data_IF_885595476037
#
_entry.id   IF_885595476037
#
_cell.length_a   1.000
_cell.length_b   1.000
_cell.length_c   1.000
_cell.angle_alpha   90.00
_cell.angle_beta   90.00
_cell.angle_gamma   90.00
#
_symmetry.space_group_name_H-M   'P 1'
#
loop_
_entity.id
_entity.type
_entity.pdbx_description
1 polymer ?
#
# COMPACT_ATOMS: atom_id res chain seq x y z
N UNK A 1 12.14 -8.27 4.20
CA UNK A 1 10.61 -7.84 2.89
C UNK A 1 9.89 -8.00 4.11
N UNK A 2 9.42 -7.02 4.53
CA UNK A 2 8.26 -6.96 5.59
C UNK A 2 6.77 -6.97 4.68
N UNK A 3 6.14 -7.74 4.81
CA UNK A 3 4.71 -7.87 4.19
C UNK A 3 3.47 -6.84 5.17
N UNK A 4 3.10 -6.39 3.97
CA UNK A 4 1.81 -5.78 5.10
C UNK A 4 0.90 -7.16 5.57
N UNK A 5 0.59 -6.89 7.13
CA UNK A 5 -0.31 -7.71 8.00
C UNK A 5 -1.54 -8.31 7.15
N UNK A 6 -1.99 -9.74 7.37
CA UNK A 6 -2.94 -10.16 6.35
C UNK A 6 -4.30 -9.28 6.94
N UNK A 7 -5.38 -9.45 6.06
CA UNK A 7 -6.30 -8.58 6.54
C UNK A 7 -6.82 -9.57 7.04
N UNK A 8 -7.23 -9.33 8.69
CA UNK A 8 -7.94 -10.29 9.23
C UNK A 8 -9.66 -10.36 9.40
N UNK A 9 -10.54 -11.49 9.42
CA UNK A 9 -12.00 -11.59 9.28
C UNK A 9 -12.62 -10.19 10.11
N UNK A 10 -12.09 -9.46 11.49
CA UNK A 10 -12.66 -9.00 12.10
C UNK A 10 -12.40 -7.74 11.90
N UNK A 11 -11.23 -7.20 11.11
CA UNK A 11 -11.11 -5.31 10.85
C UNK A 11 -11.78 -4.89 10.48
N UNK A 12 -11.86 -3.97 11.32
CA UNK A 12 -12.44 -2.48 11.69
C UNK A 12 -12.07 -1.20 11.21
N UNK A 13 -12.63 -0.40 11.37
CA UNK A 13 -12.20 1.14 10.45
C UNK A 13 -10.84 1.81 10.96
N UNK A 14 -10.60 1.29 12.19
CA UNK A 14 -9.51 1.73 13.71
C UNK A 14 -8.48 0.68 13.06
N UNK A 15 -8.78 -0.59 12.54
CA UNK A 15 -7.59 -0.97 12.03
C UNK A 15 -6.43 -0.73 10.79
N UNK A 16 -7.83 0.35 10.02
CA UNK A 16 -7.15 0.69 8.69
C UNK A 16 -6.22 2.00 8.90
N UNK A 17 -6.14 2.72 10.09
CA UNK A 17 -5.07 3.61 10.34
C UNK A 17 -3.63 3.02 10.13
N UNK A 18 -3.69 2.09 10.83
CA UNK A 18 -2.16 1.31 10.88
C UNK A 18 -1.83 1.33 9.97
N UNK A 19 -2.89 0.46 8.97
CA UNK A 19 -2.37 -0.60 7.47
C UNK A 19 -2.28 0.83 6.56
N UNK A 20 -2.87 1.59 6.52
CA UNK A 20 -2.42 3.01 5.66
C UNK A 20 -1.32 3.63 6.21
N UNK A 21 -1.32 3.79 6.89
CA UNK A 21 0.23 4.41 7.53
C UNK A 21 1.29 3.53 7.88
N UNK A 22 1.40 2.55 7.41
CA UNK A 22 2.34 0.91 6.76
C UNK A 22 2.40 1.39 5.24
N UNK A 23 1.02 1.52 4.87
CA UNK A 23 1.56 1.57 3.41
C UNK A 23 2.09 3.04 2.62
N UNK A 24 1.84 3.78 3.19
CA UNK A 24 2.34 4.72 2.93
C UNK A 24 3.47 5.19 2.97
N UNK A 25 4.09 4.95 4.40
CA UNK A 25 5.62 4.66 4.56
C UNK A 25 6.62 4.05 4.30
N UNK A 26 5.90 2.79 3.56
CA UNK A 26 6.56 2.07 2.34
C UNK A 26 6.83 2.53 1.17
N UNK A 27 5.86 2.82 1.02
CA UNK A 27 5.86 3.74 -0.61
C UNK A 27 7.07 4.70 -0.54
N UNK A 28 6.62 5.88 0.45
CA UNK A 28 7.68 6.70 1.03
C UNK A 28 9.48 6.18 0.67
N UNK A 29 9.72 4.74 1.24
CA UNK A 29 10.84 4.68 1.40
C UNK A 29 11.12 4.10 0.23
N UNK A 30 10.65 3.18 -0.54
CA UNK A 30 10.60 2.79 -2.02
C UNK A 30 11.09 3.49 -2.86
N UNK A 31 10.32 4.68 -3.03
CA UNK A 31 9.85 5.96 -4.04
C UNK A 31 11.49 6.83 -3.50
N UNK A 32 11.66 7.14 -2.33
CA UNK A 32 13.28 7.51 -2.27
C UNK A 32 14.16 7.15 -2.33
N UNK A 33 14.43 5.81 -2.14
CA UNK A 33 15.82 4.56 -2.77
C UNK A 33 15.70 4.78 -4.02
N UNK A 34 14.84 4.99 -4.58
CA UNK A 34 14.48 5.17 -6.56
C UNK A 34 15.00 6.12 -6.65
N UNK A 35 14.30 7.34 -6.30
CA UNK A 35 14.65 9.20 -6.23
C UNK A 35 16.34 8.88 -6.10
N UNK A 36 16.72 8.35 -5.11
CA UNK A 36 18.36 8.52 -4.81
C UNK A 36 19.22 8.40 -5.61
N UNK A 37 18.63 6.97 -6.70
CA UNK A 37 19.44 6.21 -7.39
C UNK A 37 19.50 7.21 -8.59
N UNK A 38 18.42 7.53 -8.89
CA UNK A 38 18.34 8.31 -10.38
C UNK A 38 19.25 9.80 -9.96
N UNK A 39 18.74 10.57 -8.91
CA UNK A 39 19.76 11.90 -8.43
C UNK A 39 21.47 11.87 -8.80
N UNK A 40 21.80 10.40 -8.54
CA UNK A 40 23.47 9.72 -8.72
C UNK A 40 23.74 9.76 -10.17
N UNK A 41 22.53 9.30 -10.90
CA UNK A 41 23.31 8.62 -11.88
C UNK A 41 22.47 9.22 -13.55
N UNK A 42 22.66 10.86 -13.44
CA UNK A 42 22.57 11.88 -14.50
C UNK A 42 23.57 11.83 -15.81
N UNK A 43 23.17 11.43 -16.64
CA UNK A 43 24.33 11.43 -17.80
C UNK A 43 24.15 13.20 -18.23
N UNK A 44 25.21 13.62 -18.76
CA UNK A 44 25.49 14.64 -19.46
C UNK A 44 24.67 14.61 -20.78
N UNK A 45 24.59 13.78 -21.32
CA UNK A 45 23.84 13.36 -22.58
C UNK A 45 22.40 12.61 -22.72
N UNK A 46 21.77 12.88 -21.19
CA UNK A 46 20.43 12.53 -21.60
C UNK A 46 20.00 11.19 -20.64
N UNK A 47 18.80 11.17 -20.33
CA UNK A 47 18.53 9.96 -19.41
C UNK A 47 18.45 9.19 -20.20
N UNK A 48 19.10 7.79 -20.25
CA UNK A 48 18.80 6.33 -20.85
C UNK A 48 18.07 5.51 -19.25
N UNK A 49 17.24 5.19 -19.57
CA UNK A 49 16.76 4.21 -18.27
C UNK A 49 17.12 2.50 -19.08
N UNK A 50 18.41 1.80 -18.57
CA UNK A 50 18.47 0.42 -18.80
C UNK A 50 17.70 0.05 -17.70
N UNK A 51 18.00 -1.32 -18.03
CA UNK A 51 16.89 -2.85 -18.03
C UNK A 51 17.09 -2.83 -16.39
N UNK A 52 17.86 -2.59 -15.72
CA UNK A 52 18.36 -2.82 -14.11
C UNK A 52 17.53 -1.47 -13.75
N UNK A 53 17.13 -0.31 -14.32
CA UNK A 53 16.55 1.18 -13.96
C UNK A 53 15.31 0.27 -14.13
N UNK A 54 14.60 -0.08 -15.19
CA UNK A 54 12.98 -0.46 -15.96
C UNK A 54 12.86 -1.33 -14.75
N UNK A 55 13.56 -2.12 -14.64
CA UNK A 55 13.21 -3.23 -13.35
C UNK A 55 13.15 -2.81 -11.44
N UNK A 56 13.67 -2.00 -11.64
CA UNK A 56 13.45 -1.15 -10.06
C UNK A 56 12.43 -0.64 -10.45
N UNK A 57 12.04 0.29 -11.20
CA UNK A 57 10.56 1.23 -11.23
C UNK A 57 9.16 0.12 -11.49
N UNK A 58 9.97 -0.91 -12.15
CA UNK A 58 8.32 -2.04 -11.65
C UNK A 58 8.10 -3.04 -10.80
N UNK A 59 9.28 -2.94 -10.35
CA UNK A 59 9.05 -3.67 -8.92
C UNK A 59 8.54 -2.19 -8.11
N UNK A 60 8.46 -1.18 -7.41
CA UNK A 60 8.29 -0.31 -7.02
C UNK A 60 6.88 0.18 -7.62
N UNK A 61 6.55 0.05 -8.78
CA UNK A 61 4.98 0.23 -9.51
C UNK A 61 4.17 -0.82 -8.78
N UNK A 62 4.80 -2.03 -9.34
CA UNK A 62 3.84 -3.64 -8.59
C UNK A 62 3.74 -3.29 -7.14
N UNK A 63 4.42 -3.27 -6.27
CA UNK A 63 4.55 -2.87 -4.87
C UNK A 63 3.70 -2.03 -4.33
N UNK A 64 3.18 -0.86 -5.30
CA UNK A 64 2.68 0.37 -4.73
C UNK A 64 0.95 -0.14 -4.93
N UNK A 65 0.75 -1.18 -6.09
CA UNK A 65 -0.84 -1.80 -6.72
C UNK A 65 -1.13 -2.48 -5.30
N UNK A 66 -0.34 -3.56 -5.34
CA UNK A 66 -0.65 -4.45 -4.41
C UNK A 66 -1.13 -3.60 -3.37
N UNK A 67 -0.29 -2.91 -2.54
CA UNK A 67 -0.55 -2.20 -0.73
C UNK A 67 -1.87 -1.38 -1.14
N UNK A 68 -2.81 -1.19 -2.78
CA UNK A 68 -3.35 -0.03 -2.68
C UNK A 68 -4.44 -1.12 -2.88
N UNK A 69 -3.86 -2.15 -3.07
CA UNK A 69 -5.06 -3.23 -3.42
C UNK A 69 -5.70 -4.35 -2.12
N UNK A 70 -4.51 -3.98 -1.12
CA UNK A 70 -4.88 -4.87 0.02
C UNK A 70 -5.45 -3.56 1.18
N UNK A 71 -5.09 -2.58 1.33
CA UNK A 71 -5.98 -1.31 1.84
C UNK A 71 -7.35 -0.93 1.42
N UNK A 72 -7.41 -1.50 0.11
CA UNK A 72 -8.92 -1.37 -0.86
C UNK A 72 -9.51 -2.62 -0.17
N UNK A 73 -9.48 -3.46 -0.28
CA UNK A 73 -9.62 -5.09 0.48
C UNK A 73 -10.08 -4.89 1.92
N UNK A 74 -9.37 -4.50 2.63
CA UNK A 74 -9.45 -4.24 3.82
C UNK A 74 -10.77 -3.13 4.21
N UNK A 75 -10.55 -1.99 3.42
CA UNK A 75 -11.82 -1.00 3.64
C UNK A 75 -13.02 -1.54 3.63
N UNK A 76 -13.12 -2.63 2.67
CA UNK A 76 -14.27 -3.17 2.15
C UNK A 76 -14.79 -4.23 3.44
N UNK A 77 -13.86 -4.79 3.95
CA UNK A 77 -14.10 -6.02 5.05
C UNK A 77 -14.86 -4.96 6.30
N UNK A 78 -13.69 -4.12 6.82
CA UNK A 78 -14.48 -2.87 6.98
C UNK A 78 -15.90 -2.37 7.35
N UNK A 79 -16.13 -2.13 6.21
CA UNK A 79 -17.75 -1.59 5.72
C UNK A 79 -18.82 -2.67 5.61
N UNK A 80 -18.36 -3.57 5.85
CA UNK A 80 -19.11 -5.01 5.73
C UNK A 80 -19.69 -5.41 7.62
N UNK A 81 -18.27 -5.38 7.81
CA UNK A 81 -18.52 -5.64 9.60
C UNK A 81 -19.31 -4.84 10.40
N UNK A 82 -18.93 -3.04 9.84
CA UNK A 82 -19.91 -2.37 10.61
C UNK A 82 -21.39 -2.20 10.19
N UNK A 83 -21.88 -2.37 8.98
CA UNK A 83 -23.01 -2.78 8.75
C UNK A 83 -23.57 -3.94 9.32
N UNK A 84 -22.76 -4.85 9.51
CA UNK A 84 -23.80 -6.14 10.60
C UNK A 84 -23.44 -5.83 11.58
N UNK A 85 -23.17 -4.97 12.08
CA UNK A 85 -22.98 -4.69 13.82
C UNK A 85 -24.33 -3.71 14.20
N UNK A 86 -24.57 -2.98 12.98
CA UNK A 86 -25.53 -1.79 12.58
C UNK A 86 -26.77 -2.82 12.75
N UNK A 87 -27.07 -3.36 11.70
CA UNK A 87 -28.08 -4.40 11.79
C UNK A 87 -28.62 -5.07 13.63
N UNK A 88 -27.71 -5.92 13.72
CA UNK A 88 -27.52 -6.69 15.11
C UNK A 88 -27.74 -5.51 15.88
N UNK A 89 -27.65 -4.37 15.95
CA UNK A 89 -27.96 -3.41 17.31
C UNK A 89 -29.57 -3.07 16.80
N UNK A 90 -30.10 -2.83 15.66
CA UNK A 90 -31.28 -2.62 15.62
C UNK A 90 -32.59 -3.68 15.81
N UNK A 91 -31.27 -5.04 15.72
CA UNK A 91 -32.26 -6.55 16.15
C UNK A 91 -32.60 -6.52 17.04
N UNK A 92 -32.19 -5.99 18.08
CA UNK A 92 -32.34 -6.56 19.50
C UNK A 92 -32.51 -5.19 20.01
N UNK A 93 -33.26 -4.05 19.74
CA UNK A 93 -34.54 -3.08 20.44
C UNK A 93 -35.82 -3.23 19.23
#
# INVERSE_FOLDING_TARGET
MTTLSPIEPDTGFHDLEGLICDAVSMTDVLTNSIRHHFENVAPSDGFVINAEDADRLFFLASMVTSMSDKVREAFYVALRNEREAKEMRRSSQ
#
